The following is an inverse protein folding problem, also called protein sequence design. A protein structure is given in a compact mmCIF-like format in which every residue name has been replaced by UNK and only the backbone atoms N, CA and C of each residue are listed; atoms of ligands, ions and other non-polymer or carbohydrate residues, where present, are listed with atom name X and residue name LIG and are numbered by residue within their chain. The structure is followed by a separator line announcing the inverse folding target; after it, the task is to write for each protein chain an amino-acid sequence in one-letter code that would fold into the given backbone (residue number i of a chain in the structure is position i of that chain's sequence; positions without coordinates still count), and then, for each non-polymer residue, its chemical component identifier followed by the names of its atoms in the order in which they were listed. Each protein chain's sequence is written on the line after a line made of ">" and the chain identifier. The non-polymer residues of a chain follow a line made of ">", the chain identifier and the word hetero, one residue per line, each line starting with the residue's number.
data_IF_592375170968
#
_entry.id   IF_592375170968
#
_cell.length_a   1.000
_cell.length_b   1.000
_cell.length_c   1.000
_cell.angle_alpha   90.00
_cell.angle_beta   90.00
_cell.angle_gamma   90.00
#
_symmetry.space_group_name_H-M   'P 1'
#
loop_
_entity.id
_entity.type
_entity.pdbx_description
1 polymer ?
#
# COMPACT_ATOMS: atom_id res chain seq x y z
N UNK A 1 1.19 10.22 -9.29
CA UNK A 1 0.35 10.83 -7.93
C UNK A 1 -1.34 11.05 -8.42
N UNK A 2 -1.42 11.03 -9.41
CA UNK A 2 -2.95 10.96 -9.70
C UNK A 2 -3.68 9.74 -9.02
N UNK A 3 -3.56 8.49 -8.67
CA UNK A 3 -4.04 7.73 -7.66
C UNK A 3 -3.27 8.07 -6.63
N UNK A 4 -2.50 7.95 -5.92
CA UNK A 4 -2.11 7.85 -4.33
C UNK A 4 -3.02 9.27 -3.90
N UNK A 5 -2.53 10.54 -4.44
CA UNK A 5 -2.91 11.51 -3.29
C UNK A 5 -4.09 12.04 -4.50
N UNK A 6 -4.60 11.70 -5.44
CA UNK A 6 -5.72 11.93 -6.06
C UNK A 6 -7.01 11.29 -5.52
N UNK A 7 -7.04 9.91 -5.32
CA UNK A 7 -8.28 9.31 -5.14
C UNK A 7 -7.88 8.41 -3.74
N UNK A 8 -6.87 7.94 -3.48
CA UNK A 8 -6.80 7.08 -2.10
C UNK A 8 -6.37 8.24 -0.68
N UNK A 9 -6.03 9.03 -0.63
CA UNK A 9 -5.84 9.76 -0.08
C UNK A 9 -6.88 10.43 0.58
N UNK A 10 -7.94 11.24 -0.65
CA UNK A 10 -8.87 12.06 -0.55
C UNK A 10 -10.20 11.35 0.02
N UNK A 11 -9.82 9.81 -0.77
CA UNK A 11 -11.25 8.61 -0.13
C UNK A 11 -10.65 8.71 2.18
N UNK A 12 -9.23 8.36 2.27
CA UNK A 12 -9.19 8.09 3.52
C UNK A 12 -9.71 9.29 4.29
N UNK A 13 -9.32 10.78 3.98
CA UNK A 13 -9.33 11.49 4.64
C UNK A 13 -10.84 11.75 4.82
N UNK A 14 -11.84 11.85 3.56
CA UNK A 14 -13.25 11.65 3.95
C UNK A 14 -13.67 10.90 5.16
N UNK A 15 -13.42 8.99 5.24
CA UNK A 15 -13.49 8.74 6.19
C UNK A 15 -12.76 8.38 7.16
N UNK A 16 -11.66 9.47 7.69
CA UNK A 16 -11.55 9.98 9.20
C UNK A 16 -12.27 11.22 9.21
N UNK A 17 -12.42 12.09 8.37
CA UNK A 17 -13.59 13.10 9.29
C UNK A 17 -15.25 12.34 9.11
N UNK A 18 -15.56 11.58 8.75
CA UNK A 18 -16.91 10.95 8.93
C UNK A 18 -16.79 10.24 10.25
N UNK A 19 -15.49 9.74 10.65
CA UNK A 19 -15.41 8.89 11.88
C UNK A 19 -14.76 9.92 13.08
N UNK A 20 -15.58 9.68 13.94
CA UNK A 20 -14.87 10.26 15.29
C UNK A 20 -14.21 9.49 16.43
N UNK A 21 -13.14 9.30 15.89
CA UNK A 21 -11.76 8.34 16.13
C UNK A 21 -11.39 8.52 17.77
N UNK A 22 -12.55 8.95 18.86
CA UNK A 22 -12.25 9.07 20.41
C UNK A 22 -12.55 7.67 20.97
N UNK A 23 -11.11 7.16 21.24
CA UNK A 23 -10.65 5.87 22.30
C UNK A 23 -9.14 5.89 22.83
N UNK A 24 -9.52 5.97 24.04
CA UNK A 24 -8.04 5.87 24.86
C UNK A 24 -7.78 4.81 25.34
N UNK A 25 -6.45 4.02 25.37
CA UNK A 25 -6.04 2.90 25.40
C UNK A 25 -5.33 3.75 27.28
N UNK A 26 -5.66 2.45 28.26
CA UNK A 26 -5.01 2.57 29.79
C UNK A 26 -3.43 2.93 29.99
N UNK A 27 -2.94 3.75 30.27
CA UNK A 27 -1.81 4.07 30.01
C UNK A 27 -0.29 3.24 30.31
N UNK A 28 -0.52 2.34 31.16
CA UNK A 28 0.53 1.26 31.22
C UNK A 28 1.34 0.61 30.25
N UNK A 29 -0.14 -0.17 29.75
CA UNK A 29 -0.51 -1.17 29.08
C UNK A 29 -0.03 -0.63 27.72
N UNK A 30 -0.10 0.75 27.47
CA UNK A 30 0.26 1.64 26.05
C UNK A 30 1.77 1.97 25.88
N UNK A 31 2.44 1.70 27.04
CA UNK A 31 3.52 2.10 27.21
C UNK A 31 4.77 0.97 26.80
N UNK A 32 4.62 -0.41 27.42
CA UNK A 32 5.27 -1.56 27.38
C UNK A 32 4.93 -1.78 25.44
N UNK A 33 3.37 -1.70 24.95
CA UNK A 33 3.51 -1.56 23.53
C UNK A 33 3.99 -0.59 22.75
N UNK A 34 4.54 0.33 23.06
CA UNK A 34 4.91 1.32 22.34
C UNK A 34 6.36 1.01 22.23
N UNK A 35 7.33 0.41 23.47
CA UNK A 35 8.51 0.17 23.01
C UNK A 35 8.99 -1.21 22.84
N UNK A 36 7.97 -1.95 22.97
CA UNK A 36 7.78 -3.12 21.69
C UNK A 36 7.68 -3.33 20.14
N UNK A 37 6.57 -2.20 19.98
CA UNK A 37 6.49 -1.98 18.70
C UNK A 37 7.55 -1.35 18.21
N UNK A 38 7.84 -0.44 18.43
CA UNK A 38 9.24 0.41 18.60
C UNK A 38 10.72 -0.34 18.48
N UNK A 39 10.94 -0.84 18.96
CA UNK A 39 12.02 -2.54 19.33
C UNK A 39 11.98 -3.25 18.24
N UNK A 40 10.69 -3.57 18.17
CA UNK A 40 10.66 -4.37 16.52
C UNK A 40 10.64 -3.73 15.20
N UNK A 41 10.35 -2.36 15.00
CA UNK A 41 10.13 -1.82 13.65
C UNK A 41 11.65 -1.31 13.50
N UNK A 42 12.95 -1.10 14.97
CA UNK A 42 13.72 -0.33 14.56
C UNK A 42 14.68 -1.80 14.25
N UNK A 43 14.37 -3.10 14.50
CA UNK A 43 15.16 -4.49 14.17
C UNK A 43 14.79 -4.73 12.90
N UNK A 44 13.37 -4.75 12.20
CA UNK A 44 13.62 -4.58 10.72
C UNK A 44 13.84 -3.43 9.96
N UNK A 45 13.88 -2.15 10.79
CA UNK A 45 14.58 -1.34 9.80
C UNK A 45 16.07 -1.90 9.79
N UNK A 46 16.67 -2.52 10.72
CA UNK A 46 17.93 -2.25 11.06
C UNK A 46 18.42 -3.28 10.09
N UNK A 47 18.16 -4.68 9.92
CA UNK A 47 17.99 -6.07 8.81
C UNK A 47 17.55 -5.20 7.23
N UNK A 48 16.84 -4.01 7.16
CA UNK A 48 16.69 -3.95 5.76
C UNK A 48 17.87 -2.63 5.37
N UNK A 49 18.82 -2.45 6.19
CA UNK A 49 19.48 -1.25 6.10
C UNK A 49 20.66 -2.47 5.87
N UNK A 50 20.76 -3.30 7.18
CA UNK A 50 22.17 -4.53 6.47
C UNK A 50 22.08 -5.46 5.15
N UNK A 51 20.93 -5.80 4.93
CA UNK A 51 20.18 -6.05 3.91
C UNK A 51 20.77 -5.25 2.62
N UNK A 52 20.74 -4.41 2.42
CA UNK A 52 20.45 -2.92 1.63
C UNK A 52 21.57 -3.19 1.19
N UNK A 53 22.68 -2.56 2.02
CA UNK A 53 24.33 -2.52 1.88
C UNK A 53 24.89 -3.30 1.98
N UNK A 54 24.36 -4.92 2.19
CA UNK A 54 25.28 -5.85 1.79
C UNK A 54 24.65 -6.24 -0.18
N UNK A 55 23.57 -5.87 -0.16
CA UNK A 55 22.98 -5.82 -1.79
C UNK A 55 24.30 -5.15 -2.89
N UNK A 56 24.59 -3.59 -2.06
CA UNK A 56 24.98 -2.34 -2.66
C UNK A 56 26.51 -3.21 -2.60
N UNK A 57 27.50 -3.51 -1.49
CA UNK A 57 28.71 -3.95 -1.34
C UNK A 57 29.31 -5.15 -2.09
N UNK A 58 27.85 -6.11 -2.27
CA UNK A 58 28.34 -7.67 -3.03
C UNK A 58 28.22 -7.05 -4.49
N UNK A 59 28.42 -5.74 -4.91
CA UNK A 59 28.86 -5.84 -6.88
C UNK A 59 27.44 -6.18 -7.64
N UNK A 60 26.28 -5.30 -6.87
CA UNK A 60 25.31 -5.23 -7.89
C UNK A 60 25.55 -3.51 -8.63
N UNK A 61 25.80 -4.11 -10.21
CA UNK A 61 26.19 -2.96 -10.78
C UNK A 61 24.63 -1.97 -10.74
N UNK A 62 24.46 -0.99 -10.78
CA UNK A 62 23.39 -0.12 -10.95
C UNK A 62 22.79 -0.27 -12.12
N UNK A 63 21.91 -0.91 -12.60
CA UNK A 63 20.97 -0.71 -13.59
C UNK A 63 20.64 0.33 -14.43
N UNK A 64 21.16 1.05 -15.56
CA UNK A 64 20.47 2.30 -15.74
C UNK A 64 18.76 1.58 -15.98
N UNK A 65 18.66 3.33 -15.08
CA UNK A 65 17.11 3.18 -15.11
C UNK A 65 17.13 3.36 -16.11
N UNK A 66 15.67 2.05 -16.78
CA UNK A 66 14.79 2.05 -18.10
C UNK A 66 14.49 3.45 -18.16
N UNK A 67 14.71 4.36 -19.26
CA UNK A 67 14.09 5.56 -19.85
C UNK A 67 12.61 5.99 -19.27
N UNK A 68 11.88 6.51 -19.17
CA UNK A 68 10.42 6.92 -18.66
C UNK A 68 9.82 6.98 -20.20
N UNK A 69 9.30 5.76 -20.48
CA UNK A 69 8.92 4.98 -22.08
C UNK A 69 7.50 4.50 -21.61
N UNK A 70 6.49 5.78 -22.09
CA UNK A 70 4.98 5.30 -22.06
C UNK A 70 4.68 3.76 -23.34
N UNK A 71 5.20 4.07 -24.16
CA UNK A 71 5.34 3.14 -25.37
C UNK A 71 5.86 1.20 -24.78
N UNK A 72 6.78 1.33 -24.44
CA UNK A 72 7.72 0.39 -23.50
C UNK A 72 6.96 -0.12 -22.47
N UNK A 73 6.26 0.33 -21.44
CA UNK A 73 5.25 0.04 -20.25
C UNK A 73 4.29 -0.32 -20.62
N UNK A 74 3.23 0.55 -22.16
CA UNK A 74 2.27 -0.30 -22.53
C UNK A 74 2.43 -2.26 -23.41
N UNK A 75 3.78 -2.11 -23.71
CA UNK A 75 3.74 -3.59 -24.67
C UNK A 75 4.14 -4.25 -23.33
N UNK A 76 4.95 -4.10 -22.38
CA UNK A 76 5.24 -4.61 -21.45
C UNK A 76 4.03 -4.90 -20.52
N UNK A 77 2.71 -4.21 -20.03
CA UNK A 77 1.95 -4.49 -19.69
C UNK A 77 0.65 -5.65 -20.79
N UNK A 78 1.03 -5.65 -21.92
CA UNK A 78 0.28 -6.03 -22.75
C UNK A 78 0.85 -8.01 -23.03
N UNK A 79 1.95 -8.04 -23.13
CA UNK A 79 3.04 -9.10 -23.38
C UNK A 79 3.65 -9.86 -22.14
N UNK A 80 4.90 -9.33 -21.19
CA UNK A 80 4.62 -10.35 -19.91
C UNK A 80 4.37 -10.24 -18.86
N UNK A 81 3.56 -9.12 -18.59
CA UNK A 81 2.92 -8.63 -17.91
C UNK A 81 1.32 -8.88 -17.65
N UNK A 82 0.95 -9.31 -19.29
CA UNK A 82 -0.78 -9.78 -19.81
C UNK A 82 -1.77 -10.47 -18.56
N UNK A 83 -1.21 -11.43 -17.63
CA UNK A 83 -1.68 -12.11 -16.91
C UNK A 83 -1.99 -11.09 -15.48
N UNK A 84 -1.06 -10.57 -15.10
CA UNK A 84 -1.21 -9.73 -14.14
C UNK A 84 -1.87 -8.58 -14.29
N UNK A 85 -2.13 -7.45 -15.27
CA UNK A 85 -2.81 -6.43 -16.31
C UNK A 85 -4.56 -7.42 -15.96
N UNK A 86 -4.83 -8.32 -16.34
CA UNK A 86 -5.96 -8.79 -16.11
C UNK A 86 -6.53 -9.54 -14.79
N UNK A 87 -6.01 -9.95 -14.39
CA UNK A 87 -6.28 -10.69 -12.50
C UNK A 87 -6.61 -9.03 -11.59
N UNK A 88 -5.63 -7.89 -11.99
CA UNK A 88 -5.75 -6.39 -11.80
C UNK A 88 -7.29 -5.87 -12.03
N UNK A 89 -7.53 -6.35 -13.16
CA UNK A 89 -8.83 -5.40 -14.26
C UNK A 89 -10.04 -6.31 -13.12
N UNK A 90 -9.64 -7.67 -12.83
CA UNK A 90 -10.91 -8.41 -12.30
C UNK A 90 -11.02 -8.26 -11.26
N UNK A 91 -9.90 -7.76 -10.55
CA UNK A 91 -9.60 -7.27 -8.95
C UNK A 91 -10.43 -6.22 -8.21
N UNK A 92 -10.15 -4.92 -9.86
CA UNK A 92 -10.73 -3.83 -9.15
C UNK A 92 -12.50 -3.67 -9.76
N UNK A 93 -12.98 -4.61 -10.75
CA UNK A 93 -14.06 -4.67 -10.72
C UNK A 93 -14.73 -5.51 -9.53
N UNK A 94 -14.21 -6.73 -8.82
CA UNK A 94 -15.02 -7.44 -7.83
C UNK A 94 -14.97 -6.51 -6.82
N UNK A 95 -13.73 -5.22 -6.32
CA UNK A 95 -13.59 -4.43 -5.07
C UNK A 95 -14.56 -3.52 -5.50
N UNK A 96 -15.27 -2.63 -6.59
CA UNK A 96 -16.33 -2.07 -7.12
C UNK A 96 -17.42 -2.76 -6.57
N UNK A 97 -17.99 -4.20 -7.27
CA UNK A 97 -18.97 -4.61 -6.69
C UNK A 97 -19.01 -4.88 -4.78
N UNK A 98 -17.78 -5.22 -4.51
CA UNK A 98 -18.21 -5.71 -2.78
C UNK A 98 -18.16 -4.09 -2.35
N UNK A 99 -17.41 -3.10 -2.96
CA UNK A 99 -17.96 -1.86 -2.27
C UNK A 99 -19.31 -1.13 -2.18
N UNK A 100 -19.90 -1.31 -3.55
CA UNK A 100 -21.20 -1.12 -3.86
C UNK A 100 -22.20 -1.89 -2.78
N UNK A 101 -22.27 -3.46 -2.83
CA UNK A 101 -22.96 -4.36 -2.07
C UNK A 101 -22.60 -3.98 -0.23
N UNK A 102 -21.71 -3.73 -0.40
CA UNK A 102 -21.40 -2.81 1.74
C UNK A 102 -22.23 -1.63 1.62
N UNK A 103 -21.87 -0.69 0.87
CA UNK A 103 -23.20 0.97 0.59
C UNK A 103 -24.25 0.30 0.38
N UNK A 104 -24.42 -0.36 -0.38
CA UNK A 104 -26.20 -0.61 -0.93
C UNK A 104 -26.86 -1.08 0.58
N UNK A 105 -26.14 -1.32 1.87
CA UNK A 105 -27.17 -2.34 2.75
C UNK A 105 -27.78 -0.91 3.74
N UNK A 106 -28.97 -0.60 3.16
CA UNK A 106 -30.20 0.06 4.45
C UNK A 106 -30.92 1.09 3.78
N UNK A 107 -31.64 0.14 2.80
CA UNK A 107 -33.65 1.02 2.68
C UNK A 107 -34.22 0.24 2.71
N UNK A 108 -34.50 -0.35 3.80
CA UNK A 108 -35.47 -1.49 3.60
C UNK A 108 -35.63 -2.29 5.07
N UNK A 109 -36.17 -1.23 6.09
CA UNK A 109 -36.74 -1.47 7.26
C UNK A 109 -36.70 0.17 8.16
#
# INVERSE_FOLDING_TARGET
>A
MLVYAGAIMVLFLFAIMMFNLRQGAPPERRRIRIVLAAGLGAILLAELVIAGRRAVLGGGGAASAPGRDITRLGELLFSDYLYAFEITSVLILAALVGALALAGKREGQ
#
